data_IF_774475086292
#
_entry.id   IF_774475086292
#
_cell.length_a   1.000
_cell.length_b   1.000
_cell.length_c   1.000
_cell.angle_alpha   90.00
_cell.angle_beta   90.00
_cell.angle_gamma   90.00
#
_symmetry.space_group_name_H-M   'P 1'
#
loop_
_entity.id
_entity.type
_entity.pdbx_description
1 polymer ?
#
# COMPACT_ATOMS: atom_id res chain seq x y z
N UNK A 1 -24.48 -24.55 4.15
CA UNK A 1 -24.68 -23.77 4.32
C UNK A 1 -23.24 -22.85 3.92
N UNK A 2 -23.27 -21.97 3.01
CA UNK A 2 -21.76 -21.57 2.58
C UNK A 2 -21.68 -20.35 3.61
N UNK A 3 -21.02 -20.39 4.23
CA UNK A 3 -20.83 -19.24 5.41
C UNK A 3 -20.64 -17.69 4.84
N UNK A 4 -22.16 -17.05 5.66
CA UNK A 4 -22.51 -15.42 5.17
C UNK A 4 -21.30 -15.03 4.80
N UNK A 5 -21.20 -14.55 3.04
CA UNK A 5 -20.23 -13.66 2.75
C UNK A 5 -20.44 -12.30 3.48
N UNK A 6 -18.57 -11.91 4.70
CA UNK A 6 -18.84 -10.15 4.77
C UNK A 6 -17.40 -9.70 4.32
N UNK A 7 -17.75 -8.33 4.51
CA UNK A 7 -16.36 -7.94 3.76
C UNK A 7 -16.22 -6.38 5.00
N UNK A 8 -14.80 -6.46 4.84
CA UNK A 8 -14.34 -5.08 5.91
C UNK A 8 -13.54 -4.34 5.02
N UNK A 9 -14.19 -2.95 5.07
CA UNK A 9 -13.82 -1.70 4.35
C UNK A 9 -13.01 -1.09 5.18
N UNK A 10 -11.53 -0.92 4.69
CA UNK A 10 -10.87 0.09 5.46
C UNK A 10 -10.00 1.20 4.97
N UNK A 11 -10.48 2.27 4.80
CA UNK A 11 -10.15 3.06 4.21
C UNK A 11 -10.17 4.77 5.26
N UNK A 12 -9.63 5.83 5.19
CA UNK A 12 -9.45 6.74 6.17
C UNK A 12 -10.50 8.06 5.34
N UNK A 13 -10.64 8.18 4.40
CA UNK A 13 -12.14 8.35 3.51
C UNK A 13 -13.42 8.10 4.09
N UNK A 14 -14.07 8.72 5.32
CA UNK A 14 -14.99 8.73 5.80
C UNK A 14 -16.33 8.72 4.56
N UNK A 15 -16.26 9.79 3.78
CA UNK A 15 -17.57 9.97 2.46
C UNK A 15 -17.28 8.54 1.77
N UNK A 16 -15.98 7.98 1.05
CA UNK A 16 -16.01 6.78 0.49
C UNK A 16 -16.70 5.58 0.85
N UNK A 17 -15.73 5.37 2.50
CA UNK A 17 -15.77 4.43 3.21
C UNK A 17 -17.16 4.09 3.18
N UNK A 18 -18.01 4.51 3.82
CA UNK A 18 -19.88 4.91 4.42
C UNK A 18 -20.39 4.82 3.05
N UNK A 19 -19.73 5.46 1.67
CA UNK A 19 -20.47 5.06 0.45
C UNK A 19 -20.39 3.99 -0.08
N UNK A 20 -19.09 3.16 0.00
CA UNK A 20 -18.93 2.12 -0.38
C UNK A 20 -20.06 0.85 0.56
N UNK A 21 -19.63 1.17 1.68
CA UNK A 21 -20.68 0.49 2.89
C UNK A 21 -21.99 0.34 2.41
N UNK A 22 -22.67 1.36 2.00
CA UNK A 22 -24.03 1.35 1.93
C UNK A 22 -24.47 1.15 0.92
N UNK A 23 -23.75 1.21 -0.40
CA UNK A 23 -23.75 0.54 -1.87
C UNK A 23 -23.70 -1.12 -1.59
N UNK A 24 -22.98 -1.78 -0.87
CA UNK A 24 -22.47 -3.06 -0.72
C UNK A 24 -23.88 -3.50 0.18
N UNK A 25 -24.43 -2.76 1.09
CA UNK A 25 -25.63 -3.53 1.61
C UNK A 25 -26.83 -3.66 0.92
N UNK A 26 -26.90 -2.50 0.00
CA UNK A 26 -27.89 -2.06 -0.69
C UNK A 26 -27.69 -3.22 -2.14
N UNK A 27 -26.88 -3.81 -2.38
CA UNK A 27 -26.42 -4.53 -3.34
C UNK A 27 -26.43 -5.82 -2.90
N UNK A 28 -26.85 -6.10 -1.47
CA UNK A 28 -27.23 -7.53 -0.95
C UNK A 28 -26.04 -8.83 -1.30
N UNK A 29 -25.07 -7.72 -1.74
CA UNK A 29 -23.66 -8.89 -2.16
C UNK A 29 -22.78 -9.61 -0.80
N UNK A 30 -22.74 -9.13 0.50
CA UNK A 30 -22.47 -9.50 1.27
C UNK A 30 -23.63 -9.73 2.73
N UNK A 31 -23.70 -10.39 3.42
CA UNK A 31 -24.58 -10.66 4.69
C UNK A 31 -24.17 -9.64 5.56
N UNK A 32 -22.91 -9.18 6.01
CA UNK A 32 -22.71 -8.15 6.57
C UNK A 32 -21.34 -7.22 6.81
N UNK A 33 -21.41 -5.82 6.57
CA UNK A 33 -20.61 -5.31 5.94
C UNK A 33 -19.80 -4.30 7.36
N UNK A 34 -18.76 -4.18 7.55
CA UNK A 34 -17.71 -3.55 8.62
C UNK A 34 -16.79 -2.70 7.89
N UNK A 35 -16.55 -1.80 8.89
CA UNK A 35 -16.09 -0.45 8.37
C UNK A 35 -14.83 -0.55 9.39
N UNK A 36 -13.14 0.04 9.20
CA UNK A 36 -12.62 0.65 9.85
C UNK A 36 -11.90 1.58 8.87
N UNK A 37 -11.48 2.71 9.89
CA UNK A 37 -10.67 4.22 9.15
C UNK A 37 -9.45 4.34 9.01
N UNK A 38 -9.00 2.90 9.89
CA UNK A 38 -7.22 3.01 10.45
C UNK A 38 -6.68 1.52 10.08
N UNK A 39 -4.95 1.34 9.97
CA UNK A 39 -5.09 0.21 10.06
C UNK A 39 -5.11 -0.97 11.74
N UNK A 40 -4.96 0.12 12.71
CA UNK A 40 -4.97 -0.66 13.78
C UNK A 40 -6.59 -1.16 14.20
N UNK A 41 -7.55 -0.05 13.74
CA UNK A 41 -8.96 -0.28 13.69
C UNK A 41 -8.97 -1.87 12.91
N UNK A 42 -8.72 -1.85 11.60
CA UNK A 42 -8.54 -2.77 10.55
C UNK A 42 -8.00 -4.28 11.21
N UNK A 43 -6.90 -4.20 11.78
CA UNK A 43 -6.73 -5.77 12.12
C UNK A 43 -7.67 -5.89 13.56
N UNK A 44 -8.09 -5.38 14.85
CA UNK A 44 -9.07 -5.51 15.66
C UNK A 44 -10.05 -6.08 15.24
N UNK A 45 -10.67 -5.65 14.19
CA UNK A 45 -12.62 -5.78 13.15
C UNK A 45 -11.91 -7.30 13.18
N UNK A 46 -10.85 -7.11 12.25
CA UNK A 46 -10.45 -8.54 11.53
C UNK A 46 -10.25 -9.85 12.59
N UNK A 47 -9.92 -9.84 13.18
CA UNK A 47 -9.00 -10.58 14.63
C UNK A 47 -10.58 -11.14 15.37
N UNK A 48 -11.44 -10.33 15.54
CA UNK A 48 -12.49 -10.41 16.11
C UNK A 48 -13.75 -10.90 15.35
N UNK A 49 -13.84 -10.25 13.90
CA UNK A 49 -14.89 -10.74 12.98
C UNK A 49 -14.82 -11.74 12.35
N UNK A 50 -13.29 -11.74 11.53
CA UNK A 50 -12.73 -13.10 10.58
C UNK A 50 -13.45 -13.11 9.23
N UNK A 51 -13.68 -11.50 8.63
CA UNK A 51 -14.30 -11.08 7.57
C UNK A 51 -13.67 -12.30 6.22
N UNK A 52 -15.03 -12.14 5.44
CA UNK A 52 -14.43 -13.13 4.36
C UNK A 52 -13.70 -12.75 3.06
N UNK A 53 -13.89 -11.35 3.13
CA UNK A 53 -13.27 -10.50 2.40
C UNK A 53 -12.94 -9.33 3.01
N UNK A 54 -11.51 -8.55 2.65
CA UNK A 54 -11.01 -7.41 3.25
C UNK A 54 -10.70 -6.12 2.10
N UNK A 55 -11.56 -5.25 1.88
CA UNK A 55 -11.24 -4.24 0.50
C UNK A 55 -10.01 -3.27 1.54
N UNK A 56 -8.78 -3.20 0.93
CA UNK A 56 -7.91 -2.29 2.24
C UNK A 56 -7.74 -1.10 1.10
N UNK A 57 -7.10 -0.01 1.27
CA UNK A 57 -6.71 1.10 1.37
C UNK A 57 -5.38 0.91 1.08
N UNK A 58 -4.45 1.61 0.12
CA UNK A 58 -3.01 1.80 0.58
C UNK A 58 -2.62 2.55 1.35
N UNK A 59 -3.48 3.67 1.32
CA UNK A 59 -2.71 4.84 2.23
C UNK A 59 -4.10 4.72 3.36
N UNK A 60 -2.81 4.79 4.32
CA UNK A 60 -3.57 4.93 5.70
C UNK A 60 -3.23 6.14 6.88
N UNK A 61 -3.90 6.60 7.86
CA UNK A 61 -3.04 7.56 8.51
C UNK A 61 -2.15 6.98 9.28
N UNK A 62 -2.62 5.71 9.92
CA UNK A 62 -1.18 5.26 10.77
C UNK A 62 -0.14 4.41 10.24
N UNK A 63 -0.07 4.72 8.78
CA UNK A 63 1.17 3.69 8.01
C UNK A 63 0.62 3.22 6.40
N UNK A 64 1.32 2.16 5.65
CA UNK A 64 1.08 1.91 4.60
C UNK A 64 -0.24 0.41 4.90
N UNK A 65 -1.03 0.33 3.83
CA UNK A 65 -1.73 -1.18 3.16
C UNK A 65 -1.35 -2.32 3.75
N UNK A 66 -0.16 -1.56 2.73
CA UNK A 66 0.88 -2.76 2.90
C UNK A 66 1.53 -3.89 4.02
N UNK A 67 1.69 -2.59 5.40
CA UNK A 67 2.14 -2.89 6.34
C UNK A 67 0.80 -4.13 7.11
N UNK A 68 -0.11 -3.40 6.84
CA UNK A 68 -1.41 -3.77 7.65
C UNK A 68 -1.60 -4.84 6.81
N UNK A 69 -1.79 -4.99 5.70
CA UNK A 69 -1.80 -6.70 4.89
C UNK A 69 -0.96 -7.84 5.75
N UNK A 70 0.17 -7.43 5.95
CA UNK A 70 1.09 -8.93 6.88
C UNK A 70 0.19 -9.33 8.19
N UNK A 71 -0.21 -8.09 8.75
CA UNK A 71 -0.91 -8.45 10.33
C UNK A 71 -2.25 -8.84 10.01
N UNK A 72 -2.87 -8.49 9.09
CA UNK A 72 -4.13 -9.20 8.60
C UNK A 72 -4.08 -10.93 8.33
N UNK A 73 -3.37 -10.80 7.77
CA UNK A 73 -2.77 -11.97 7.07
C UNK A 73 -2.50 -12.95 8.40
N UNK A 74 -2.32 -12.37 9.66
CA UNK A 74 -1.41 -13.29 11.32
C UNK A 74 -2.91 -13.65 11.63
N UNK A 75 -4.06 -12.42 11.97
CA UNK A 75 -4.93 -12.62 12.53
C UNK A 75 -6.43 -13.13 11.95
N UNK A 76 -6.57 -12.94 10.55
CA UNK A 76 -7.56 -13.60 9.74
C UNK A 76 -6.77 -14.12 8.47
N UNK A 77 -6.20 -14.89 8.40
CA UNK A 77 -5.85 -16.04 7.12
C UNK A 77 -6.47 -16.71 5.95
N UNK A 78 -7.38 -16.51 6.36
CA UNK A 78 -8.45 -16.95 5.34
C UNK A 78 -9.30 -16.35 4.61
N UNK A 79 -8.82 -14.76 5.38
CA UNK A 79 -9.48 -13.35 4.17
C UNK A 79 -9.04 -13.15 2.99
N UNK A 80 -10.09 -12.86 1.61
CA UNK A 80 -9.15 -12.67 0.81
C UNK A 80 -8.79 -10.93 0.92
N UNK A 81 -7.66 -10.01 0.71
CA UNK A 81 -7.61 -9.16 0.70
C UNK A 81 -7.68 -8.52 -0.81
N UNK A 82 -8.27 -7.56 -1.06
CA UNK A 82 -8.15 -6.87 -2.37
C UNK A 82 -7.68 -5.30 -1.76
N UNK A 83 -7.21 -4.30 -2.30
CA UNK A 83 -6.15 -3.08 -2.50
C UNK A 83 -7.33 -2.63 -3.40
N UNK A 84 -7.87 -1.47 -2.22
CA UNK A 84 -8.71 -0.30 -3.68
C UNK A 84 -7.71 1.04 -3.37
N UNK A 85 -7.13 1.78 -4.53
CA UNK A 85 -5.89 2.58 -3.99
C UNK A 85 -6.29 3.86 -5.12
N UNK A 86 -5.93 5.08 -4.93
CA UNK A 86 -6.41 6.27 -6.21
C UNK A 86 -5.40 5.90 -6.90
N UNK A 87 -4.27 5.32 -6.95
CA UNK A 87 -3.26 4.92 -7.66
C UNK A 87 -3.01 3.75 -9.03
N UNK A 88 -2.89 4.07 -10.13
CA UNK A 88 -2.69 2.88 -10.86
C UNK A 88 -1.28 2.60 -11.63
N UNK A 89 -0.45 1.83 -10.18
CA UNK A 89 0.55 1.75 -10.22
C UNK A 89 1.20 0.45 -10.13
N UNK A 90 2.11 -0.16 -11.30
CA UNK A 90 2.64 -1.51 -11.78
C UNK A 90 2.97 -1.92 -10.32
N UNK A 91 4.23 -1.25 -9.73
CA UNK A 91 4.86 -1.28 -8.38
C UNK A 91 3.69 -1.43 -7.25
N UNK A 92 2.66 -1.46 -6.80
CA UNK A 92 2.00 -1.03 -5.77
C UNK A 92 1.14 -2.69 -6.31
N UNK A 93 0.59 -3.03 -7.35
CA UNK A 93 -0.07 -4.39 -7.65
C UNK A 93 1.07 -5.37 -7.64
N UNK A 94 2.05 -5.33 -8.02
CA UNK A 94 3.18 -5.94 -7.69
C UNK A 94 3.58 -6.23 -5.87
N UNK A 95 3.74 -5.47 -5.49
CA UNK A 95 3.90 -5.11 -3.98
C UNK A 95 2.53 -5.70 -3.45
N UNK A 96 1.47 -5.75 -4.24
CA UNK A 96 0.06 -5.90 -3.25
C UNK A 96 0.38 -7.59 -3.63
N UNK A 97 0.71 -8.08 -4.87
CA UNK A 97 0.45 -9.49 -5.04
C UNK A 97 1.64 -9.94 -4.42
N UNK A 98 2.96 -10.00 -4.24
CA UNK A 98 4.05 -10.62 -2.87
C UNK A 98 3.81 -10.43 -2.03
N UNK A 99 3.07 -9.64 -1.56
CA UNK A 99 2.67 -10.16 -0.34
C UNK A 99 1.18 -10.81 -0.06
N UNK A 100 0.61 -11.27 -1.15
CA UNK A 100 -0.46 -12.35 -1.51
C UNK A 100 -1.77 -11.51 -1.19
N UNK A 101 -1.98 -10.38 -1.68
CA UNK A 101 -3.25 -10.09 -2.10
C UNK A 101 -3.74 -10.81 -3.23
N UNK A 102 -4.98 -10.76 -2.74
CA UNK A 102 -6.14 -11.36 -4.36
C UNK A 102 -6.17 -10.53 -5.60
N UNK A 103 -5.99 -8.81 -4.84
CA UNK A 103 -6.73 -8.28 -6.07
C UNK A 103 -5.69 -6.30 -5.70
N UNK A 104 -5.61 -5.73 -6.83
CA UNK A 104 -5.60 -4.12 -6.51
C UNK A 104 -6.33 -3.59 -7.60
N UNK A 105 -7.79 -2.85 -7.66
CA UNK A 105 -8.19 -2.03 -7.98
C UNK A 105 -7.90 -0.52 -7.63
N UNK A 106 -8.58 0.54 -8.98
CA UNK A 106 -8.98 1.57 -8.58
C UNK A 106 -10.02 2.65 -7.84
N UNK A 107 -9.99 2.98 -7.07
CA UNK A 107 -11.27 4.25 -6.28
C UNK A 107 -11.74 4.32 -7.51
N UNK A 108 -11.47 4.81 -8.69
CA UNK A 108 -11.86 5.44 -10.08
C UNK A 108 -12.84 4.41 -10.70
N UNK A 109 -12.87 3.28 -10.62
CA UNK A 109 -13.44 2.37 -10.93
C UNK A 109 -14.83 2.03 -10.47
N UNK A 110 -16.14 2.06 -11.46
CA UNK A 110 -17.77 1.85 -11.32
C UNK A 110 -17.93 1.02 -10.41
N UNK A 111 -18.92 0.93 -9.36
CA UNK A 111 -18.85 0.24 -8.66
C UNK A 111 -19.15 -1.33 -8.68
N UNK A 112 -20.22 -1.50 -9.92
CA UNK A 112 -20.38 -2.68 -10.71
C UNK A 112 -18.98 -3.76 -11.21
N UNK A 113 -18.12 -2.65 -11.52
CA UNK A 113 -16.59 -3.32 -11.85
C UNK A 113 -15.62 -3.70 -10.99
N UNK A 114 -16.24 -3.13 -9.48
CA UNK A 114 -15.68 -3.60 -8.32
C UNK A 114 -16.25 -4.82 -7.98
N UNK A 115 -17.82 -4.86 -7.87
CA UNK A 115 -18.66 -5.99 -7.12
C UNK A 115 -18.46 -7.02 -8.22
N UNK A 116 -18.07 -6.80 -9.69
CA UNK A 116 -17.45 -8.21 -10.12
C UNK A 116 -15.82 -8.82 -10.38
N UNK A 117 -14.70 -7.59 -9.95
CA UNK A 117 -13.97 -7.88 -9.27
C UNK A 117 -13.54 -9.09 -8.20
N UNK A 118 -14.47 -8.25 -6.86
CA UNK A 118 -14.51 -9.05 -5.64
C UNK A 118 -15.24 -10.29 -5.97
N UNK A 119 -16.64 -10.72 -6.48
CA UNK A 119 -16.23 -12.04 -6.73
C UNK A 119 -15.61 -12.68 -7.39
N UNK A 120 -15.11 -12.48 -8.58
CA UNK A 120 -13.53 -13.28 -8.85
C UNK A 120 -12.65 -13.30 -7.90
N UNK A 121 -12.38 -12.57 -7.16
CA UNK A 121 -11.30 -12.88 -6.06
C UNK A 121 -11.68 -13.95 -4.89
N UNK A 122 -12.84 -13.81 -4.56
CA UNK A 122 -13.71 -14.64 -3.76
C UNK A 122 -13.90 -16.01 -4.19
N UNK A 123 -13.77 -15.88 -5.87
CA UNK A 123 -13.61 -17.39 -6.23
C UNK A 123 -12.17 -17.71 -6.27
N UNK A 124 -10.95 -17.22 -5.65
CA UNK A 124 -10.13 -17.58 -6.13
C UNK A 124 -8.77 -17.01 -7.30
N UNK A 125 -9.73 -16.41 -7.96
CA UNK A 125 -8.79 -15.68 -8.74
C UNK A 125 -8.32 -14.27 -8.61
N UNK A 126 -6.90 -14.05 -9.51
CA UNK A 126 -6.57 -12.63 -9.08
C UNK A 126 -7.48 -11.55 -9.66
N UNK A 127 -7.40 -10.40 -9.27
CA UNK A 127 -8.29 -9.31 -9.99
C UNK A 127 -7.16 -8.33 -9.91
N UNK A 128 -6.94 -7.41 -10.93
CA UNK A 128 -6.34 -6.50 -11.39
C UNK A 128 -7.26 -5.36 -11.98
N UNK A 129 -6.81 -3.94 -11.53
CA UNK A 129 -7.97 -2.73 -12.17
C UNK A 129 -7.53 -3.16 -14.11
N UNK A 130 -8.67 -3.41 -15.33
CA UNK A 130 -8.65 -3.39 -15.99
C UNK A 130 -7.59 -2.63 -16.65
N UNK A 131 -7.89 -1.04 -16.37
CA UNK A 131 -6.21 -0.42 -16.91
C UNK A 131 -5.05 -0.44 -16.97
N UNK A 132 -4.72 -1.98 -16.23
CA UNK A 132 -3.07 -1.96 -15.91
C UNK A 132 -3.21 -3.57 -16.39
N UNK A 133 -1.79 -4.15 -16.60
CA UNK A 133 -1.29 -5.56 -17.50
C UNK A 133 -0.74 -6.09 -16.59
N UNK A 134 -1.52 -7.40 -16.62
CA UNK A 134 -0.89 -8.64 -15.74
C UNK A 134 0.67 -8.87 -16.25
N UNK A 135 0.83 -8.64 -17.37
CA UNK A 135 2.43 -9.21 -17.86
C UNK A 135 3.09 -7.82 -17.23
N UNK A 136 3.00 -6.70 -17.38
CA UNK A 136 3.91 -5.39 -16.58
C UNK A 136 3.77 -5.91 -15.41
N UNK A 137 2.80 -5.76 -14.22
CA UNK A 137 3.45 -6.10 -13.05
C UNK A 137 3.28 -7.73 -13.01
N UNK A 138 3.51 -8.93 -13.95
CA UNK A 138 4.40 -9.87 -13.67
C UNK A 138 5.75 -9.99 -13.97
N UNK A 139 5.91 -9.04 -14.76
CA UNK A 139 7.76 -8.69 -14.74
C UNK A 139 7.96 -7.88 -13.25
N UNK A 140 7.71 -7.01 -12.90
CA UNK A 140 8.04 -6.99 -11.83
C UNK A 140 7.95 -7.75 -10.92
N UNK A 141 6.87 -8.67 -10.55
CA UNK A 141 7.22 -9.77 -9.35
C UNK A 141 8.00 -10.84 -10.00
N UNK A 142 8.18 -11.01 -11.32
CA UNK A 142 9.49 -11.87 -11.76
C UNK A 142 10.97 -11.32 -11.53
N UNK A 143 11.18 -9.98 -11.58
CA UNK A 143 11.99 -9.42 -10.88
C UNK A 143 12.27 -9.21 -9.77
N UNK A 144 11.98 -9.68 -8.84
CA UNK A 144 11.93 -9.24 -7.48
C UNK A 144 11.86 -8.02 -6.72
N UNK A 145 11.49 -6.77 -7.45
CA UNK A 145 12.32 -5.44 -7.24
C UNK A 145 10.66 -4.65 -7.58
N UNK A 146 10.96 -4.24 -5.90
CA UNK A 146 10.45 -2.83 -5.80
C UNK A 146 11.96 -2.15 -6.33
N UNK A 147 11.39 -0.64 -6.99
CA UNK A 147 13.25 -0.12 -7.14
C UNK A 147 13.51 0.29 -6.02
N UNK A 148 13.41 0.11 -4.88
CA UNK A 148 13.82 0.12 -3.89
C UNK A 148 14.63 -1.09 -3.28
N UNK A 149 13.91 -2.35 -3.71
CA UNK A 149 14.70 -3.44 -3.48
C UNK A 149 16.32 -3.58 -3.56
N UNK A 150 16.70 -4.17 -2.55
CA UNK A 150 18.54 -3.82 -2.56
C UNK A 150 18.90 -3.01 -2.09
N UNK A 151 18.48 -1.72 -1.75
CA UNK A 151 18.87 -0.54 -1.00
C UNK A 151 19.26 -1.09 0.26
N UNK A 152 20.41 -0.75 0.81
CA UNK A 152 20.65 -0.39 1.88
C UNK A 152 20.10 0.62 2.58
N UNK A 153 19.80 -0.23 4.02
CA UNK A 153 19.30 0.50 5.26
C UNK A 153 18.95 1.66 5.79
N UNK A 154 20.41 2.19 5.25
CA UNK A 154 20.76 3.68 5.08
C UNK A 154 20.42 4.79 4.43
N UNK A 155 20.40 3.64 3.27
CA UNK A 155 19.96 4.81 1.88
C UNK A 155 18.23 4.81 1.48
N UNK A 156 17.72 4.34 2.18
CA UNK A 156 16.36 3.92 2.38
C UNK A 156 15.94 5.06 3.54
N UNK A 157 16.16 5.17 4.53
CA UNK A 157 16.58 5.90 5.77
C UNK A 157 16.88 8.06 4.99
N UNK A 158 17.83 7.71 4.52
CA UNK A 158 18.16 9.32 3.76
C UNK A 158 17.24 9.33 2.32
N UNK A 159 16.77 7.91 1.97
CA UNK A 159 15.45 8.44 0.72
C UNK A 159 14.32 9.21 1.60
N UNK A 160 13.92 8.67 2.45
CA UNK A 160 12.82 8.64 3.38
C UNK A 160 12.98 10.59 4.04
N UNK A 161 14.02 10.41 4.48
CA UNK A 161 14.20 12.10 4.81
C UNK A 161 13.94 13.24 3.66
N UNK A 162 14.87 12.85 2.83
CA UNK A 162 14.50 13.50 1.71
C UNK A 162 12.99 13.94 0.89
N UNK A 163 12.40 12.79 1.42
CA UNK A 163 11.12 12.82 0.59
C UNK A 163 10.42 13.59 1.65
N UNK A 164 10.37 13.75 3.00
CA UNK A 164 10.07 15.06 3.47
C UNK A 164 10.87 16.42 3.54
N UNK A 165 11.37 16.27 2.53
CA UNK A 165 11.97 17.95 2.78
C UNK A 165 13.30 17.80 3.67
N UNK A 166 14.07 16.91 4.67
CA UNK A 166 14.93 17.61 5.72
C UNK A 166 16.09 18.17 4.77
N UNK A 167 16.68 18.97 5.71
CA UNK A 167 17.97 19.75 5.40
C UNK A 167 18.86 18.25 5.46
N UNK A 168 20.21 18.46 4.63
CA UNK A 168 21.32 17.70 4.84
C UNK A 168 22.00 17.83 6.51
N UNK A 169 22.23 19.10 6.98
CA UNK A 169 22.21 18.78 8.10
C UNK A 169 21.99 18.39 9.46
N UNK A 170 20.14 18.07 9.55
CA UNK A 170 18.98 17.28 10.00
C UNK A 170 19.20 16.11 9.86
N UNK A 171 18.96 15.90 8.20
CA UNK A 171 19.40 14.51 8.26
C UNK A 171 21.16 13.32 9.21
N UNK A 172 21.91 14.52 8.66
CA UNK A 172 22.96 14.31 9.50
C UNK A 172 23.12 13.64 10.86
N UNK A 173 22.21 14.77 11.83
CA UNK A 173 22.27 14.72 12.85
C UNK A 173 21.26 13.53 13.67
N UNK A 174 20.66 13.33 12.44
CA UNK A 174 19.43 12.47 13.08
C UNK A 174 19.90 10.99 12.75
N UNK A 175 20.91 10.98 11.57
CA UNK A 175 20.97 9.60 11.41
C UNK A 175 22.53 9.34 11.98
N UNK A 176 22.98 9.96 12.78
CA UNK A 176 24.70 10.21 13.36
C UNK A 176 25.90 9.45 12.63
N UNK A 177 25.73 10.80 11.16
CA UNK A 177 26.39 10.29 10.11
C UNK A 177 27.50 11.73 9.70
N UNK A 178 28.07 11.86 8.88
CA UNK A 178 28.53 13.16 9.15
C UNK A 178 27.33 13.89 6.84
N UNK A 179 27.49 15.12 6.79
CA UNK A 179 26.84 15.90 6.16
C UNK A 179 27.28 15.39 4.74
N UNK A 180 28.58 15.11 4.45
CA UNK A 180 29.09 14.58 3.41
C UNK A 180 28.83 13.05 3.21
N UNK A 181 28.29 12.23 4.44
CA UNK A 181 27.65 10.89 3.59
C UNK A 181 26.38 11.27 3.70
N UNK A 182 25.53 12.03 4.33
CA UNK A 182 24.13 12.51 3.92
C UNK A 182 24.30 12.45 2.05
N UNK A 183 25.28 13.15 1.84
CA UNK A 183 25.55 13.73 0.13
C UNK A 183 25.84 12.57 -0.53
N UNK A 184 26.84 11.35 -0.13
CA UNK A 184 27.20 10.83 -1.07
C UNK A 184 25.89 9.48 -0.99
N UNK A 185 24.41 9.90 -0.20
CA UNK A 185 23.87 8.52 -0.09
C UNK A 185 22.78 9.31 -1.62
N UNK A 186 22.52 10.32 -0.84
CA UNK A 186 21.77 11.34 -1.88
C UNK A 186 22.30 11.34 -3.86
N UNK A 187 23.31 11.26 -3.69
CA UNK A 187 24.27 11.03 -4.95
C UNK A 187 24.02 9.37 -5.72
N UNK A 188 23.41 8.15 -4.81
CA UNK A 188 23.33 7.17 -4.74
C UNK A 188 21.96 6.96 -5.06
N UNK A 189 20.96 7.64 -4.62
CA UNK A 189 19.52 7.62 -5.09
C UNK A 189 19.51 8.24 -6.22
N UNK A 190 20.54 9.36 -6.63
CA UNK A 190 19.69 10.17 -7.39
C UNK A 190 20.03 9.40 -8.86
N UNK A 191 21.04 8.82 -8.81
CA UNK A 191 21.95 7.97 -9.87
C UNK A 191 20.65 6.71 -9.83
N UNK A 192 20.73 5.71 -8.84
CA UNK A 192 19.74 4.80 -8.78
C UNK A 192 17.99 5.44 -9.95
N UNK A 193 17.65 6.20 -9.10
CA UNK A 193 16.45 6.77 -9.78
C UNK A 193 16.62 7.56 -11.51
N UNK A 194 17.58 8.15 -11.91
CA UNK A 194 18.07 8.49 -13.31
C UNK A 194 17.43 9.89 -12.65
N UNK A 195 17.18 10.60 -11.69
CA UNK A 195 17.30 11.90 -11.61
C UNK A 195 18.57 13.05 -11.37
N UNK A 196 18.28 14.36 -11.91
CA UNK A 196 19.26 15.04 -11.55
C UNK A 196 19.03 16.32 -10.00
N UNK A 197 18.00 16.31 -9.30
CA UNK A 197 17.73 17.41 -8.63
C UNK A 197 16.38 16.89 -7.65
N UNK A 198 16.35 17.25 -6.27
CA UNK A 198 15.41 17.02 -5.49
C UNK A 198 14.12 17.12 -5.91
N UNK A 199 13.48 18.32 -6.91
CA UNK A 199 12.41 18.41 -7.04
C UNK A 199 11.50 16.99 -7.95
N UNK A 200 13.00 16.74 -8.87
CA UNK A 200 12.72 15.55 -9.74
C UNK A 200 12.28 14.13 -9.18
N UNK A 201 13.27 13.86 -8.47
CA UNK A 201 13.11 12.66 -7.04
C UNK A 201 11.85 12.57 -6.40
N UNK A 202 11.27 13.61 -6.52
CA UNK A 202 9.91 13.85 -5.36
C UNK A 202 8.53 13.47 -6.73
N UNK A 203 8.82 14.40 -7.96
CA UNK A 203 8.26 13.72 -8.93
C UNK A 203 8.38 12.32 -9.30
N UNK A 204 9.55 12.03 -9.82
CA UNK A 204 9.50 10.27 -9.59
C UNK A 204 8.89 9.46 -8.17
N UNK A 205 9.26 9.84 -7.43
CA UNK A 205 8.45 9.07 -6.16
C UNK A 205 7.02 8.95 -5.66
N UNK A 206 6.60 10.39 -6.55
CA UNK A 206 4.82 9.95 -6.48
C UNK A 206 4.30 9.30 -7.89
N UNK A 207 5.28 9.59 -8.63
CA UNK A 207 4.93 9.15 -9.91
C UNK A 207 4.76 7.08 -9.91
N UNK A 208 5.88 7.19 -9.13
CA UNK A 208 6.02 5.17 -9.38
C UNK A 208 6.42 4.84 -7.86
N UNK A 209 5.09 5.51 -7.24
CA UNK A 209 4.84 5.71 -5.82
C UNK A 209 5.57 4.56 -4.62
N UNK A 210 7.31 4.99 -4.58
CA UNK A 210 8.43 4.77 -4.18
C UNK A 210 8.05 5.31 -2.58
N UNK A 211 7.67 6.34 -1.69
CA UNK A 211 7.37 6.89 -0.81
C UNK A 211 6.51 5.78 0.14
N UNK A 212 5.55 4.95 -0.46
CA UNK A 212 4.83 3.66 0.07
C UNK A 212 5.17 2.34 0.27
N UNK A 213 6.39 2.49 -0.70
CA UNK A 213 7.47 1.07 -0.87
C UNK A 213 8.22 0.78 0.07
N UNK A 214 9.02 2.30 1.12
CA UNK A 214 9.47 2.61 2.12
C UNK A 214 9.39 1.52 3.00
N UNK A 215 9.63 0.77 3.79
CA UNK A 215 9.24 -0.10 4.98
C UNK A 215 9.39 0.84 6.45
N UNK A 216 8.11 0.06 7.02
CA UNK A 216 7.77 0.78 8.17
C UNK A 216 8.57 1.22 9.31
N UNK A 217 9.05 0.38 9.62
CA UNK A 217 10.20 0.21 10.66
C UNK A 217 11.18 1.12 9.91
N UNK A 218 11.29 1.71 9.30
CA UNK A 218 12.37 2.84 8.57
C UNK A 218 11.54 4.28 8.93
N UNK A 219 10.28 4.27 8.53
CA UNK A 219 9.26 4.88 8.80
C UNK A 219 9.04 5.57 10.44
N UNK A 220 8.95 4.59 10.89
CA UNK A 220 8.97 4.63 12.45
C UNK A 220 10.00 4.82 13.25
N UNK A 221 11.06 4.42 12.75
CA UNK A 221 12.49 4.93 13.32
C UNK A 221 12.77 6.43 13.12
N UNK A 222 12.35 6.86 12.14
CA UNK A 222 12.41 8.49 12.08
C UNK A 222 11.18 9.46 12.17
N UNK A 223 10.01 9.06 12.75
CA UNK A 223 9.04 9.51 13.18
C UNK A 223 9.33 10.16 14.17
N UNK A 224 9.37 11.89 13.91
CA UNK A 224 9.82 13.37 15.23
C UNK A 224 10.91 13.45 14.74
N UNK A 225 11.69 13.31 13.51
CA UNK A 225 12.56 13.97 12.37
C UNK A 225 11.19 14.85 11.38
N UNK A 226 10.30 14.12 10.38
CA UNK A 226 9.38 14.53 10.09
C UNK A 226 8.04 15.22 10.56
#
# INVERSE_FOLDING_TARGET
>A
MQPAESILLVDDHALLRESLAAAFRAAGMFSEVFEAQDGAEAVRVAEVLQPTLILLDVALPDGSGFEVLSRLKSVAPAAVVVFLSMHRLDAYAAKAFSLGAAGYLSKSLPFDEVTGALADALAGQRVLDPKMSFDEVGQLLSVGSSPLDGWPQRQLEVFHCLLAGESTARMAAALEVSEKTVESYRSRIFKALGVTSTPEMHVQARTKGLDLLIPGDIKSRLTGLV
#
